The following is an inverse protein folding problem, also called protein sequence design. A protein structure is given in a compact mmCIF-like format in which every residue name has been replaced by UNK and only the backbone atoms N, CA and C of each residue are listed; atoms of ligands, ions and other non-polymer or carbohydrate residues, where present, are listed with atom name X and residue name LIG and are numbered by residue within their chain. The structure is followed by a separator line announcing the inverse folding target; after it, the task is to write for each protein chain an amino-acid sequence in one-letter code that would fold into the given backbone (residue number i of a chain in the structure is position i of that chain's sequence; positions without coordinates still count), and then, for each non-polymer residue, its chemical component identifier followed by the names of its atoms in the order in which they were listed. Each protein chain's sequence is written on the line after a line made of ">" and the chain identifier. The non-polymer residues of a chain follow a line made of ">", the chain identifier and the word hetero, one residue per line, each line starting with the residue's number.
data_IF_990974300197
#
_entry.id   IF_990974300197
#
_cell.length_a   1.000
_cell.length_b   1.000
_cell.length_c   1.000
_cell.angle_alpha   90.00
_cell.angle_beta   90.00
_cell.angle_gamma   90.00
#
_symmetry.space_group_name_H-M   'P 1'
#
loop_
_entity.id
_entity.type
_entity.pdbx_description
1 polymer ?
#
# COMPACT_ATOMS: atom_id res chain seq x y z
N UNK A 1 -3.12 31.33 17.85
CA UNK A 1 -2.91 31.36 15.99
C UNK A 1 -2.95 29.90 16.04
N UNK A 2 -4.13 29.25 15.10
CA UNK A 2 -4.19 28.17 14.79
C UNK A 2 -3.96 28.55 13.04
N UNK A 3 -2.81 27.37 12.86
CA UNK A 3 -2.47 27.52 11.51
C UNK A 3 -3.28 27.46 9.89
N UNK A 4 -3.24 28.09 9.29
CA UNK A 4 -4.40 27.64 8.38
C UNK A 4 -3.98 26.47 7.70
N UNK A 5 -4.75 25.58 7.90
CA UNK A 5 -4.68 24.40 7.78
C UNK A 5 -5.12 24.52 6.02
N UNK A 6 -4.00 24.11 4.97
CA UNK A 6 -3.56 23.83 3.85
C UNK A 6 -4.78 22.42 3.49
N UNK A 7 -5.65 22.71 2.86
CA UNK A 7 -6.43 21.67 2.71
C UNK A 7 -5.41 20.43 1.64
N UNK A 8 -4.94 19.77 2.55
CA UNK A 8 -3.46 18.77 1.63
C UNK A 8 -4.63 17.78 2.08
N UNK A 9 -3.91 16.50 1.61
CA UNK A 9 -4.49 15.06 1.81
C UNK A 9 -3.56 14.52 2.89
N UNK A 10 -4.39 13.24 3.22
CA UNK A 10 -3.39 12.79 4.96
C UNK A 10 -2.75 11.44 4.48
N UNK A 11 -1.64 11.23 5.17
CA UNK A 11 -1.36 9.54 4.88
C UNK A 11 -1.06 8.80 6.47
N UNK A 12 -1.14 7.68 6.57
CA UNK A 12 -0.78 7.21 7.74
C UNK A 12 -0.21 5.66 7.37
N UNK A 13 1.27 5.76 7.91
CA UNK A 13 1.80 4.09 7.68
C UNK A 13 2.08 3.56 8.86
N UNK A 14 1.66 2.51 8.95
CA UNK A 14 1.68 1.28 10.32
C UNK A 14 3.08 0.18 9.95
N UNK A 15 4.04 0.07 10.61
CA UNK A 15 4.77 -1.29 10.19
C UNK A 15 5.08 -1.93 11.60
N UNK A 16 4.37 -2.97 12.10
CA UNK A 16 4.23 -3.97 13.15
C UNK A 16 5.75 -4.61 13.27
N UNK A 17 6.93 -4.20 14.26
CA UNK A 17 8.45 -4.36 14.03
C UNK A 17 7.96 -6.36 15.00
N UNK A 18 6.91 -6.71 14.89
CA UNK A 18 6.35 -8.20 15.77
C UNK A 18 5.46 -8.88 15.40
N UNK A 19 5.08 -10.33 14.71
CA UNK A 19 3.95 -10.53 14.65
C UNK A 19 2.89 -10.45 15.36
N UNK A 20 1.95 -10.63 14.65
CA UNK A 20 0.32 -10.35 15.31
C UNK A 20 0.11 -11.28 16.79
N UNK A 21 0.76 -12.29 17.02
CA UNK A 21 0.50 -12.73 18.06
C UNK A 21 1.10 -11.87 19.32
N UNK A 22 2.68 -11.37 19.12
CA UNK A 22 3.19 -10.92 20.37
C UNK A 22 1.88 -9.23 20.71
N UNK A 23 0.83 -8.90 19.68
CA UNK A 23 0.38 -7.58 19.74
C UNK A 23 -1.07 -8.20 20.53
N UNK A 24 -1.35 -9.34 19.77
CA UNK A 24 -2.90 -10.04 20.50
C UNK A 24 -2.55 -10.44 22.55
N UNK A 25 -0.85 -11.20 22.70
CA UNK A 25 -0.50 -11.24 24.03
C UNK A 25 -0.36 -9.92 24.94
N UNK A 26 0.14 -9.08 24.34
CA UNK A 26 0.54 -7.83 24.64
C UNK A 26 -0.78 -6.77 25.15
N UNK A 27 -1.97 -6.94 23.94
CA UNK A 27 -2.55 -5.88 24.15
C UNK A 27 -4.23 -6.12 23.76
N UNK A 28 -3.39 -7.39 23.95
CA UNK A 28 -5.66 -8.48 24.16
C UNK A 28 -6.06 -8.27 22.99
N UNK A 29 -5.34 -7.89 21.81
CA UNK A 29 -6.08 -7.74 20.18
C UNK A 29 -4.91 -8.20 19.33
N UNK A 30 -5.40 -8.75 18.21
CA UNK A 30 -4.02 -9.08 17.20
C UNK A 30 -4.52 -7.79 15.78
N UNK A 31 -5.56 -6.87 16.01
CA UNK A 31 -5.94 -5.80 15.38
C UNK A 31 -5.33 -4.75 16.00
N UNK A 32 -4.39 -4.50 16.84
CA UNK A 32 -3.26 -3.71 17.04
C UNK A 32 -3.23 -2.79 16.10
N UNK A 33 -2.44 -2.97 14.81
CA UNK A 33 -2.05 -1.97 14.18
C UNK A 33 -3.23 -1.46 13.16
N UNK A 34 -4.26 -2.26 12.95
CA UNK A 34 -5.31 -1.75 12.32
C UNK A 34 -6.17 -0.64 13.11
N UNK A 35 -6.29 -0.96 14.15
CA UNK A 35 -7.00 -0.02 15.31
C UNK A 35 -5.80 1.31 15.40
N UNK A 36 -4.72 1.24 15.44
CA UNK A 36 -3.97 2.13 15.38
C UNK A 36 -3.88 3.05 14.18
N UNK A 37 -4.30 2.55 12.68
CA UNK A 37 -4.36 3.31 11.73
C UNK A 37 -5.67 4.08 11.69
N UNK A 38 -6.67 3.05 12.17
CA UNK A 38 -8.29 4.04 12.28
C UNK A 38 -7.98 5.54 12.93
N UNK A 39 -7.47 5.25 14.37
CA UNK A 39 -6.97 6.58 14.96
C UNK A 39 -6.29 7.14 14.19
N UNK A 40 -5.08 6.90 13.53
CA UNK A 40 -4.26 7.79 13.04
C UNK A 40 -5.39 8.75 11.76
N UNK A 41 -6.06 8.13 10.84
CA UNK A 41 -6.47 8.68 9.90
C UNK A 41 -7.25 9.25 10.49
N UNK A 42 -8.53 9.29 11.47
CA UNK A 42 -9.57 9.68 12.50
C UNK A 42 -8.82 11.27 12.53
N UNK A 43 -7.61 11.24 13.42
CA UNK A 43 -6.78 12.56 13.86
C UNK A 43 -6.45 13.33 12.38
N UNK A 44 -6.29 12.60 11.40
CA UNK A 44 -6.26 13.50 10.29
C UNK A 44 -7.59 13.95 9.56
N UNK A 45 -8.89 13.48 10.07
CA UNK A 45 -10.27 14.00 9.18
C UNK A 45 -9.97 15.28 8.12
N UNK A 46 -9.72 16.18 8.68
CA UNK A 46 -9.66 17.57 8.48
C UNK A 46 -8.75 17.89 7.36
N UNK A 47 -7.51 16.62 6.83
CA UNK A 47 -6.85 16.50 5.53
C UNK A 47 -7.56 15.78 4.51
N UNK A 48 -8.88 15.56 4.44
CA UNK A 48 -9.26 14.95 3.07
C UNK A 48 -11.04 14.19 3.34
N UNK A 49 -11.87 14.89 2.97
CA UNK A 49 -13.41 14.52 2.84
C UNK A 49 -13.32 14.24 1.53
N UNK A 50 -12.98 13.75 0.51
CA UNK A 50 -13.37 13.20 -1.04
C UNK A 50 -12.94 11.82 -1.26
N UNK A 51 -12.27 11.44 -0.22
CA UNK A 51 -12.14 9.77 -0.31
C UNK A 51 -11.16 9.85 0.96
N UNK A 52 -11.11 8.02 0.91
CA UNK A 52 -10.24 7.72 1.68
C UNK A 52 -9.87 5.93 1.49
N UNK A 53 -8.83 5.65 1.80
CA UNK A 53 -8.46 4.04 1.45
C UNK A 53 -7.35 3.76 2.28
N UNK A 54 -7.57 2.54 2.86
CA UNK A 54 -6.38 1.15 3.03
C UNK A 54 -5.62 0.14 2.43
N UNK A 55 -4.61 -0.18 2.67
CA UNK A 55 -3.85 -1.02 2.11
C UNK A 55 -2.86 -1.98 2.93
N UNK A 56 -3.57 -3.19 2.76
CA UNK A 56 -3.12 -4.07 4.23
C UNK A 56 -2.04 -5.09 3.69
N UNK A 57 -0.52 -5.17 3.85
CA UNK A 57 0.23 -6.22 3.66
C UNK A 57 0.60 -7.35 4.81
N UNK A 58 0.25 -8.68 4.34
CA UNK A 58 0.56 -9.71 5.53
C UNK A 58 1.68 -9.66 5.03
N UNK A 59 3.13 -10.34 5.92
CA UNK A 59 3.73 -10.91 5.70
C UNK A 59 4.30 -12.27 5.94
N UNK A 60 5.37 -12.65 5.64
CA UNK A 60 5.51 -14.52 5.47
C UNK A 60 4.24 -14.85 5.31
N UNK A 61 3.48 -14.84 3.95
CA UNK A 61 2.29 -15.30 3.56
C UNK A 61 2.65 -16.66 2.24
N UNK A 62 2.15 -17.79 2.51
CA UNK A 62 2.14 -19.01 1.66
C UNK A 62 1.86 -18.77 0.23
N UNK A 63 2.43 -19.28 -0.33
CA UNK A 63 1.70 -19.29 -2.28
C UNK A 63 0.65 -19.18 -2.15
N UNK A 64 -0.50 -18.69 -3.36
CA UNK A 64 -1.47 -19.11 -3.29
C UNK A 64 -2.86 -18.77 -2.29
N UNK A 65 -2.01 -17.73 -1.46
CA UNK A 65 -2.83 -16.90 -0.18
C UNK A 65 -2.66 -15.33 -0.98
N UNK A 66 -3.45 -14.58 -1.04
CA UNK A 66 -3.80 -13.25 -0.77
C UNK A 66 -2.60 -12.58 0.08
N UNK A 67 -1.59 -11.60 0.15
CA UNK A 67 -1.27 -11.27 0.95
C UNK A 67 -1.57 -9.20 0.92
N UNK A 68 -1.86 -9.16 0.07
CA UNK A 68 -2.17 -7.49 -0.39
C UNK A 68 -3.40 -7.54 -0.44
N UNK A 69 -4.34 -6.58 0.68
CA UNK A 69 -6.02 -6.14 0.48
C UNK A 69 -5.76 -4.93 0.53
N UNK A 70 -6.75 -4.28 -0.13
CA UNK A 70 -7.25 -2.71 -0.51
C UNK A 70 -8.90 -2.55 -0.26
N UNK A 71 -9.13 -1.60 1.08
CA UNK A 71 -10.28 -0.82 0.30
C UNK A 71 -10.50 0.35 0.61
N UNK A 72 -11.05 0.87 -0.27
CA UNK A 72 -11.01 2.19 -0.56
C UNK A 72 -12.29 2.90 -0.64
N UNK A 73 -12.74 4.52 -0.79
CA UNK A 73 -14.50 4.90 -0.74
C UNK A 73 -13.77 6.82 -1.45
N UNK A 74 -14.87 6.71 -1.55
CA UNK A 74 -15.22 8.06 -2.14
C UNK A 74 -16.68 9.00 -2.13
N UNK A 75 -17.57 7.59 -1.00
CA UNK A 75 -18.29 8.73 -0.40
C UNK A 75 -18.28 9.32 0.36
N UNK A 76 -19.33 10.15 1.17
CA UNK A 76 -19.85 11.29 1.92
C UNK A 76 -19.77 10.02 3.21
N UNK A 77 -19.00 10.65 3.89
CA UNK A 77 -18.23 10.07 5.76
C UNK A 77 -17.78 9.27 5.11
N UNK A 78 -16.20 9.04 4.24
CA UNK A 78 -15.71 8.41 3.66
C UNK A 78 -14.41 7.10 5.12
N UNK A 79 -14.66 8.10 6.16
CA UNK A 79 -13.43 7.24 7.32
C UNK A 79 -14.98 6.20 7.50
N UNK A 80 -15.64 6.42 7.85
CA UNK A 80 -17.26 5.67 8.35
C UNK A 80 -17.05 4.78 7.43
N UNK A 81 -17.55 4.79 6.28
CA UNK A 81 -17.72 4.04 5.20
C UNK A 81 -16.67 3.29 5.47
N UNK A 82 -15.33 3.53 4.85
CA UNK A 82 -14.20 2.70 4.83
C UNK A 82 -13.99 1.61 5.67
N UNK A 83 -14.25 2.18 7.19
CA UNK A 83 -13.62 1.49 8.18
C UNK A 83 -14.60 0.46 8.66
N UNK A 84 -16.24 0.20 8.72
CA UNK A 84 -16.83 0.20 8.34
C UNK A 84 -17.25 -1.25 7.43
N UNK A 85 -16.70 -1.11 6.63
CA UNK A 85 -16.72 -2.02 5.03
C UNK A 85 -15.44 -2.87 5.72
N UNK A 86 -14.39 -2.01 5.94
CA UNK A 86 -13.09 -3.38 6.77
C UNK A 86 -13.50 -4.40 7.57
N UNK A 87 -14.17 -3.73 8.91
CA UNK A 87 -15.12 -4.22 9.92
C UNK A 87 -16.09 -5.51 9.62
N UNK A 88 -16.68 -5.03 8.49
CA UNK A 88 -17.83 -6.28 8.38
C UNK A 88 -16.75 -7.67 7.87
N UNK A 89 -15.58 -7.69 7.69
CA UNK A 89 -15.04 -8.57 7.71
C UNK A 89 -14.86 -9.94 8.47
N UNK A 90 -14.94 -9.28 9.85
CA UNK A 90 -15.15 -9.69 11.44
C UNK A 90 -16.71 -9.90 12.05
N UNK A 91 -17.65 -9.56 10.84
CA UNK A 91 -19.16 -10.14 11.10
C UNK A 91 -18.97 -11.71 11.35
N UNK A 92 -20.01 -12.08 11.98
CA UNK A 92 -20.49 -13.35 12.46
C UNK A 92 -19.21 -14.43 12.77
N UNK A 93 -18.14 -14.12 13.17
CA UNK A 93 -16.64 -14.66 13.90
C UNK A 93 -16.88 -14.78 15.42
N UNK A 94 -16.53 -16.04 16.22
CA UNK A 94 -17.09 -16.08 16.99
C UNK A 94 -15.55 -15.66 17.96
N UNK A 95 -15.82 -15.40 19.37
CA UNK A 95 -14.82 -15.00 19.89
C UNK A 95 -13.81 -15.84 20.13
N UNK A 96 -13.57 -17.29 19.62
CA UNK A 96 -12.35 -18.04 19.40
C UNK A 96 -11.63 -18.08 18.61
N UNK A 97 -12.62 -17.08 17.30
CA UNK A 97 -11.57 -16.70 16.36
C UNK A 97 -11.11 -15.61 16.01
N UNK A 98 -11.77 -14.63 16.97
CA UNK A 98 -11.26 -13.46 16.89
C UNK A 98 -10.34 -13.39 17.85
N UNK A 99 -10.35 -14.18 18.78
CA UNK A 99 -8.99 -14.10 19.66
C UNK A 99 -7.35 -15.29 19.33
N UNK A 100 -8.30 -15.86 17.90
CA UNK A 100 -6.92 -16.55 17.28
C UNK A 100 -6.06 -15.51 16.30
N UNK A 101 -4.72 -15.03 16.33
CA UNK A 101 -3.86 -14.32 15.36
C UNK A 101 -3.89 -14.95 14.34
N UNK A 102 -4.12 -16.20 14.45
CA UNK A 102 -3.33 -17.17 12.76
C UNK A 102 -4.25 -16.90 11.99
N UNK A 103 -5.64 -17.55 12.75
CA UNK A 103 -6.90 -17.83 11.92
C UNK A 103 -6.82 -16.15 11.14
N UNK A 104 -6.98 -14.91 12.08
CA UNK A 104 -7.29 -13.90 11.56
C UNK A 104 -6.36 -13.35 10.49
N UNK A 105 -4.73 -13.74 10.63
CA UNK A 105 -3.82 -13.40 9.53
C UNK A 105 -4.61 -14.13 8.55
N UNK A 106 -4.89 -15.34 8.28
CA UNK A 106 -5.11 -16.09 7.72
C UNK A 106 -6.01 -16.23 6.15
N UNK A 107 -7.21 -15.74 7.32
CA UNK A 107 -8.79 -15.31 6.99
C UNK A 107 -9.19 -14.05 6.46
N UNK A 108 -8.93 -12.80 7.28
CA UNK A 108 -9.07 -11.67 7.62
C UNK A 108 -8.35 -11.03 6.76
N UNK A 109 -8.74 -10.01 6.03
CA UNK A 109 -7.68 -9.28 4.60
C UNK A 109 -6.79 -8.26 5.69
N UNK A 110 -7.60 -7.18 6.44
CA UNK A 110 -7.21 -6.49 7.54
C UNK A 110 -6.18 -6.97 8.36
N UNK A 111 -6.23 -7.83 9.01
CA UNK A 111 -5.53 -8.19 10.17
C UNK A 111 -3.98 -8.99 9.71
N UNK A 112 -3.26 -7.85 9.16
CA UNK A 112 -1.60 -7.51 8.85
C UNK A 112 -0.79 -6.56 9.34
N UNK A 113 0.34 -6.96 9.09
CA UNK A 113 1.42 -6.06 9.68
C UNK A 113 2.30 -5.32 9.33
N UNK A 114 1.81 -4.53 7.97
CA UNK A 114 1.91 -3.48 7.32
C UNK A 114 1.12 -3.34 7.27
N UNK A 115 0.30 -1.88 7.24
CA UNK A 115 -1.02 -1.02 6.76
C UNK A 115 -0.79 0.30 6.58
N UNK A 116 -1.36 0.69 5.63
CA UNK A 116 -1.15 1.92 4.92
C UNK A 116 -2.23 3.31 4.56
N UNK A 117 -2.48 3.68 4.97
CA UNK A 117 -4.15 4.85 4.95
C UNK A 117 -3.62 5.98 3.97
N UNK A 118 -5.07 6.50 3.29
CA UNK A 118 -4.76 7.50 2.87
C UNK A 118 -6.07 8.25 2.57
N UNK A 119 -5.85 9.67 3.14
CA UNK A 119 -7.20 10.65 2.81
C UNK A 119 -6.89 11.74 2.02
N UNK A 120 -7.90 11.47 1.01
CA UNK A 120 -8.05 12.57 -0.12
C UNK A 120 -8.55 13.91 0.01
N UNK A 121 -8.01 15.06 -0.47
CA UNK A 121 -8.65 15.83 -0.63
C UNK A 121 -8.30 16.20 -2.11
N UNK A 122 -9.50 16.45 -2.52
CA UNK A 122 -9.40 16.68 -4.23
C UNK A 122 -10.05 18.27 -4.44
N UNK A 123 -8.57 18.75 -4.95
CA UNK A 123 -8.52 20.54 -5.22
C UNK A 123 -9.27 20.85 -6.42
N UNK A 124 -9.00 19.83 -7.94
CA UNK A 124 -9.59 19.70 -8.77
C UNK A 124 -9.68 18.29 -9.93
N UNK A 125 -10.93 18.23 -10.60
CA UNK A 125 -11.12 16.78 -11.19
C UNK A 125 -12.36 16.41 -10.16
N UNK A 126 -13.26 15.12 -11.42
CA UNK A 126 -13.84 14.40 -10.63
C UNK A 126 -13.85 13.36 -9.32
N UNK A 127 -14.56 13.46 -8.60
CA UNK A 127 -14.65 12.69 -7.39
C UNK A 127 -14.83 11.29 -8.02
N UNK A 128 -13.60 11.22 -8.44
CA UNK A 128 -13.64 9.66 -8.73
C UNK A 128 -12.55 8.34 -8.39
N UNK A 129 -13.06 7.49 -8.17
CA UNK A 129 -12.53 6.28 -7.22
C UNK A 129 -11.42 5.89 -7.84
N UNK A 130 -10.87 6.00 -8.97
CA UNK A 130 -9.72 6.27 -9.77
C UNK A 130 -8.42 6.99 -8.90
N UNK A 131 -9.10 8.32 -8.29
CA UNK A 131 -8.19 9.06 -7.60
C UNK A 131 -7.73 8.59 -6.24
N UNK A 132 -8.35 7.58 -5.69
CA UNK A 132 -8.03 7.56 -4.11
C UNK A 132 -7.23 6.37 -4.03
N UNK A 133 -6.27 6.44 -3.37
CA UNK A 133 -4.85 6.16 -2.58
C UNK A 133 -5.41 5.48 -1.60
N UNK A 134 -4.92 4.07 -1.78
CA UNK A 134 -3.42 3.37 -2.34
C UNK A 134 -3.45 3.34 -3.37
N UNK A 135 -2.80 3.26 -4.46
CA UNK A 135 -3.09 2.32 -5.65
C UNK A 135 -1.98 1.45 -6.00
N UNK A 136 -1.84 0.44 -6.59
CA UNK A 136 -1.55 -0.98 -6.42
C UNK A 136 -1.47 -1.51 -8.23
N UNK A 137 0.50 -1.38 -8.41
CA UNK A 137 1.10 -2.24 -9.15
C UNK A 137 1.00 -3.63 -9.11
N UNK A 138 0.51 -4.39 -9.44
CA UNK A 138 0.79 -5.94 -9.42
C UNK A 138 1.21 -6.69 -10.08
N UNK A 139 2.31 -7.61 -9.52
CA UNK A 139 3.60 -8.64 -10.12
C UNK A 139 3.12 -9.80 -9.37
N UNK A 140 3.49 -11.23 -9.93
CA UNK A 140 3.38 -12.22 -9.57
C UNK A 140 5.12 -12.41 -8.55
N UNK A 141 5.84 -11.62 -9.00
CA UNK A 141 6.79 -11.70 -8.60
C UNK A 141 6.35 -10.24 -6.96
N UNK A 142 6.80 -10.82 -5.88
CA UNK A 142 6.45 -9.82 -5.11
C UNK A 142 7.41 -8.72 -4.97
N UNK A 143 8.69 -8.73 -5.65
CA UNK A 143 9.85 -7.70 -5.44
C UNK A 143 9.38 -6.72 -6.92
N UNK A 144 8.52 -7.01 -7.27
CA UNK A 144 8.09 -6.04 -8.82
C UNK A 144 6.87 -5.73 -8.26
N UNK A 145 6.09 -6.28 -7.10
CA UNK A 145 5.02 -5.12 -6.92
C UNK A 145 4.91 -4.17 -5.92
N UNK A 146 3.85 -3.03 -6.43
CA UNK A 146 4.55 -1.96 -5.68
C UNK A 146 3.29 -1.40 -5.26
N UNK A 147 3.37 -0.87 -3.69
CA UNK A 147 1.80 0.19 -3.41
C UNK A 147 2.54 0.98 -3.08
N UNK A 148 1.33 2.54 -4.05
CA UNK A 148 1.67 3.66 -3.47
C UNK A 148 0.65 4.59 -3.08
N UNK A 149 0.83 5.62 -1.96
CA UNK A 149 0.32 6.87 -1.91
C UNK A 149 0.84 7.89 -1.50
N UNK A 150 0.89 8.94 -2.03
CA UNK A 150 1.40 10.25 -2.24
C UNK A 150 0.36 11.23 -2.16
N UNK A 151 0.71 12.19 -1.84
CA UNK A 151 0.34 13.99 -1.31
C UNK A 151 1.19 14.65 -2.02
N UNK A 152 0.88 14.34 -3.56
CA UNK A 152 1.79 15.58 -4.80
C UNK A 152 1.05 15.89 -5.40
N UNK A 153 1.58 17.33 -6.50
CA UNK A 153 0.90 17.82 -7.69
C UNK A 153 1.93 18.02 -8.63
N UNK A 154 2.13 17.25 -9.64
CA UNK A 154 3.11 17.42 -10.46
C UNK A 154 3.21 18.26 -11.34
N UNK A 155 3.97 19.28 -11.35
CA UNK A 155 4.02 20.68 -12.42
C UNK A 155 4.53 19.99 -13.68
N UNK A 156 5.61 19.18 -13.87
CA UNK A 156 6.17 18.25 -15.04
C UNK A 156 5.21 17.27 -15.57
N UNK A 157 4.26 16.92 -15.08
CA UNK A 157 3.81 15.43 -15.53
C UNK A 157 3.40 14.90 -17.15
N UNK A 158 3.68 16.23 -18.08
CA UNK A 158 3.62 16.21 -19.41
C UNK A 158 5.37 15.37 -19.82
N UNK A 159 6.40 16.38 -19.12
CA UNK A 159 7.89 15.60 -19.80
C UNK A 159 7.50 13.71 -19.00
N UNK A 160 7.48 14.01 -18.07
CA UNK A 160 7.45 12.65 -16.88
C UNK A 160 6.49 11.45 -17.77
N UNK A 161 5.39 11.86 -18.54
CA UNK A 161 4.88 11.46 -19.63
C UNK A 161 6.04 10.87 -20.66
N UNK A 162 6.11 11.80 -21.15
CA UNK A 162 6.75 11.46 -22.69
C UNK A 162 8.34 10.76 -22.04
N UNK A 163 8.60 11.06 -21.44
CA UNK A 163 10.06 10.08 -20.85
C UNK A 163 9.45 8.47 -20.51
N UNK A 164 7.92 8.33 -20.13
CA UNK A 164 7.41 6.75 -20.00
C UNK A 164 7.89 6.32 -21.53
N UNK A 165 6.99 6.99 -22.21
CA UNK A 165 7.01 6.51 -23.78
C UNK A 165 7.87 6.51 -24.65
N UNK A 166 8.93 7.00 -24.28
CA UNK A 166 10.54 7.42 -24.46
C UNK A 166 11.09 5.47 -24.43
N UNK A 167 10.54 5.17 -22.87
CA UNK A 167 10.97 4.07 -22.60
C UNK A 167 9.70 2.57 -23.20
N UNK A 168 9.48 2.88 -24.21
CA UNK A 168 8.56 2.38 -24.59
C UNK A 168 6.99 1.73 -24.35
N UNK A 169 6.70 2.36 -22.93
CA UNK A 169 5.73 2.17 -22.13
C UNK A 169 4.34 2.90 -22.85
N UNK A 170 3.46 1.79 -22.44
CA UNK A 170 1.80 2.65 -23.10
C UNK A 170 0.95 3.30 -21.87
N UNK A 171 1.50 4.12 -21.06
CA UNK A 171 0.44 4.25 -19.97
C UNK A 171 -1.21 4.49 -20.62
N UNK A 172 -2.15 3.57 -19.90
CA UNK A 172 -3.41 3.74 -20.49
C UNK A 172 -3.79 5.28 -20.00
N UNK A 173 -3.44 6.13 -19.49
CA UNK A 173 -3.64 7.30 -19.01
C UNK A 173 -2.61 8.41 -18.19
N UNK A 174 -2.87 9.76 -18.73
CA UNK A 174 -1.78 10.97 -18.19
C UNK A 174 -2.70 11.16 -16.85
N UNK A 175 -1.62 11.64 -15.90
CA UNK A 175 -2.40 11.67 -14.66
C UNK A 175 -1.31 11.34 -13.58
N UNK A 176 -0.63 11.84 -12.53
CA UNK A 176 0.55 12.11 -11.87
C UNK A 176 0.22 10.85 -10.87
N UNK A 177 -0.76 10.29 -10.44
CA UNK A 177 -0.50 9.15 -9.76
C UNK A 177 -0.55 8.00 -10.87
N UNK A 178 -0.62 7.92 -12.13
CA UNK A 178 -0.35 6.68 -12.83
C UNK A 178 1.03 7.23 -13.72
N UNK A 179 1.38 8.20 -13.84
CA UNK A 179 2.81 8.97 -13.87
C UNK A 179 4.04 8.40 -12.98
N UNK A 180 3.81 8.69 -12.02
CA UNK A 180 4.43 8.21 -10.71
C UNK A 180 4.50 7.10 -10.57
N UNK A 181 2.91 5.62 -10.24
CA UNK A 181 3.13 4.55 -9.99
C UNK A 181 4.21 4.04 -11.11
N UNK A 182 3.84 4.24 -12.58
CA UNK A 182 4.92 3.19 -13.98
C UNK A 182 6.29 4.10 -13.88
N UNK A 183 6.61 4.98 -13.71
CA UNK A 183 8.01 5.76 -13.81
C UNK A 183 8.83 4.75 -12.22
N UNK A 184 8.44 5.07 -10.97
CA UNK A 184 8.79 3.85 -9.95
C UNK A 184 8.80 2.52 -10.10
N UNK A 185 7.76 2.12 -10.92
CA UNK A 185 7.60 0.58 -11.46
C UNK A 185 8.40 0.62 -12.27
N UNK A 186 9.06 1.36 -13.35
CA UNK A 186 9.94 1.19 -14.65
C UNK A 186 11.40 0.67 -13.75
N UNK A 187 11.54 1.84 -12.97
CA UNK A 187 12.99 1.68 -12.27
C UNK A 187 13.16 0.18 -11.24
N UNK A 188 11.97 -0.21 -10.74
CA UNK A 188 11.54 -1.44 -9.79
C UNK A 188 12.40 -2.28 -10.72
N UNK A 189 11.36 -2.45 -11.63
CA UNK A 189 11.49 -3.90 -12.82
C UNK A 189 13.12 -3.90 -13.17
N UNK A 190 13.99 -2.43 -13.51
CA UNK A 190 14.93 -2.60 -13.81
C UNK A 190 16.04 -2.88 -12.70
N UNK A 191 15.70 -2.35 -11.31
CA UNK A 191 16.93 -3.38 -10.48
C UNK A 191 16.72 -4.52 -10.16
N UNK A 192 15.40 -5.01 -10.24
CA UNK A 192 14.58 -6.49 -10.06
C UNK A 192 15.42 -7.00 -11.33
N UNK A 193 15.58 -6.90 -12.43
CA UNK A 193 16.53 -7.40 -13.40
C UNK A 193 17.96 -7.38 -12.99
N UNK A 194 18.68 -6.30 -12.82
CA UNK A 194 19.50 -5.75 -12.42
C UNK A 194 20.19 -7.04 -11.61
N UNK A 195 19.70 -6.98 -10.33
CA UNK A 195 19.99 -7.66 -9.15
C UNK A 195 19.97 -9.36 -9.49
N UNK A 196 19.14 -9.34 -10.36
CA UNK A 196 18.96 -11.21 -10.79
C UNK A 196 19.57 -11.54 -11.29
N UNK A 197 20.46 -11.02 -12.98
CA UNK A 197 21.77 -11.00 -13.42
C UNK A 197 22.71 -11.12 -13.03
N UNK A 198 23.02 -9.94 -12.05
CA UNK A 198 24.41 -9.95 -11.07
C UNK A 198 24.14 -11.53 -10.32
N UNK A 199 22.97 -12.03 -9.35
CA UNK A 199 23.34 -13.32 -8.64
C UNK A 199 23.29 -14.33 -9.28
N UNK A 200 22.72 -13.96 -10.66
CA UNK A 200 22.80 -15.60 -11.31
C UNK A 200 24.13 -15.85 -11.95
N UNK A 201 25.34 -14.74 -12.10
CA UNK A 201 26.43 -14.58 -12.69
C UNK A 201 27.00 -14.90 -11.62
N UNK A 202 26.95 -14.90 -10.38
CA UNK A 202 27.89 -15.56 -8.65
C UNK A 202 27.20 -16.77 -8.67
N UNK A 203 26.35 -17.65 -9.66
CA UNK A 203 26.02 -18.88 -9.42
C UNK A 203 24.86 -19.64 -8.68
N UNK A 204 24.15 -18.27 -8.15
CA UNK A 204 22.84 -18.78 -7.69
C UNK A 204 21.80 -19.11 -8.17
N UNK A 205 21.60 -20.75 -8.15
CA UNK A 205 21.06 -21.30 -9.18
C UNK A 205 19.28 -21.26 -8.91
N UNK A 206 19.11 -21.02 -7.68
CA UNK A 206 17.60 -21.55 -6.75
C UNK A 206 17.33 -19.95 -6.73
N UNK A 207 15.85 -20.50 -7.53
CA UNK A 207 14.89 -19.06 -8.03
C UNK A 207 14.41 -18.65 -6.51
N UNK A 208 13.96 -19.33 -5.27
CA UNK A 208 13.35 -18.42 -4.29
C UNK A 208 14.29 -18.05 -3.52
N UNK A 209 15.80 -18.76 -3.55
CA UNK A 209 17.17 -18.12 -2.89
C UNK A 209 17.32 -16.87 -3.91
N UNK A 210 17.32 -16.76 -5.17
CA UNK A 210 17.66 -15.54 -6.04
C UNK A 210 16.05 -14.56 -5.15
N UNK A 211 15.20 -14.83 -5.31
CA UNK A 211 14.12 -13.79 -5.25
C UNK A 211 14.06 -12.56 -3.76
N UNK A 212 15.01 -14.14 -2.46
CA UNK A 212 14.75 -13.50 -1.69
C UNK A 212 15.83 -12.83 -1.30
N UNK A 213 17.16 -12.63 -1.90
CA UNK A 213 18.19 -12.11 -2.26
C UNK A 213 18.20 -10.98 -2.81
N UNK A 214 16.99 -10.93 -4.25
CA UNK A 214 17.25 -9.64 -4.62
C UNK A 214 16.01 -8.75 -4.17
N UNK A 215 15.11 -9.42 -2.74
CA UNK A 215 14.60 -8.49 -2.43
C UNK A 215 15.61 -7.89 -0.80
N UNK A 216 15.87 -8.19 -0.60
CA UNK A 216 17.47 -7.63 0.53
C UNK A 216 18.00 -6.70 -0.14
N UNK A 217 18.40 -6.67 -1.15
CA UNK A 217 19.39 -5.59 -2.08
C UNK A 217 18.90 -4.90 -2.79
N UNK A 218 17.51 -4.94 -2.90
CA UNK A 218 17.09 -3.85 -3.92
C UNK A 218 17.84 -2.26 -3.23
N UNK A 219 18.29 -1.57 -4.16
CA UNK A 219 18.59 -0.23 -4.31
C UNK A 219 17.33 0.82 -3.87
N UNK A 220 16.78 1.32 -3.33
CA UNK A 220 15.43 1.91 -3.12
C UNK A 220 15.97 3.20 -3.80
N UNK A 221 17.66 3.89 -3.75
CA UNK A 221 17.53 5.28 -4.25
C UNK A 221 17.60 5.03 -5.65
N UNK A 222 18.17 4.27 -6.63
CA UNK A 222 17.59 3.78 -7.91
C UNK A 222 16.67 3.62 -8.54
N UNK A 223 15.47 3.12 -7.42
CA UNK A 223 14.05 2.56 -7.19
C UNK A 223 13.54 4.04 -7.64
N UNK A 224 13.87 5.01 -7.06
CA UNK A 224 13.25 6.03 -6.85
C UNK A 224 13.81 7.26 -7.84
N UNK A 225 14.44 7.29 -8.60
CA UNK A 225 15.92 8.35 -9.43
C UNK A 225 14.07 8.29 -10.69
#
# INVERSE_FOLDING_TARGET
>A
MSELIKHECGIALIRLKKPLDYYHDKYGTALYGLLKLQLLMQKQRNRGQDGAGVVAIKLNVKPGKSYINRQRTNKQDNLKELFDSIYDNFNGLSKKKINNPGFLKENIPFAAEVLMGHLRYGTHGSNSMKNVHPVIRRNNWKTRTLVMAGNFNLTNVDELFEELVSYGQHPFRKSDTITVLEKIGHFLDREVQFEFDRLKKEGINDNVKLTNLISENLDIQTVLS
#
